data_IF_324550896176
#
_entry.id   IF_324550896176
#
_cell.length_a   1.000
_cell.length_b   1.000
_cell.length_c   1.000
_cell.angle_alpha   90.00
_cell.angle_beta   90.00
_cell.angle_gamma   90.00
#
_symmetry.space_group_name_H-M   'P 1'
#
loop_
_entity.id
_entity.type
_entity.pdbx_description
1 polymer ?
#
# COMPACT_ATOMS: atom_id res chain seq x y z
N UNK A 1 -6.32 20.79 -14.45
CA UNK A 1 -6.13 20.83 -12.84
C UNK A 1 -4.85 21.27 -12.80
N UNK A 2 -4.62 22.16 -12.10
CA UNK A 2 -3.33 22.65 -11.54
C UNK A 2 -2.49 22.10 -11.29
N UNK A 3 -1.04 21.70 -11.86
CA UNK A 3 0.10 20.51 -11.41
C UNK A 3 0.09 20.64 -9.85
N UNK A 4 -0.06 21.46 -9.28
CA UNK A 4 0.17 21.15 -7.14
C UNK A 4 -0.55 20.13 -7.24
N UNK A 5 -1.94 20.95 -7.55
CA UNK A 5 -3.09 19.68 -6.89
C UNK A 5 -3.15 18.25 -7.95
N UNK A 6 -2.69 18.04 -8.98
CA UNK A 6 -2.49 17.03 -9.50
C UNK A 6 -1.28 16.01 -8.73
N UNK A 7 -0.24 16.84 -8.50
CA UNK A 7 0.83 15.87 -7.58
C UNK A 7 0.24 15.99 -6.10
N UNK A 8 -0.52 16.81 -5.10
CA UNK A 8 -1.25 16.44 -3.99
C UNK A 8 -2.30 15.34 -4.12
N UNK A 9 -2.63 15.05 -4.77
CA UNK A 9 -3.95 13.80 -5.54
C UNK A 9 -3.23 12.39 -5.70
N UNK A 10 -2.18 12.99 -5.85
CA UNK A 10 -0.98 11.61 -5.76
C UNK A 10 -0.49 11.02 -5.00
N UNK A 11 -0.04 12.29 -4.50
CA UNK A 11 0.51 11.46 -2.84
C UNK A 11 -0.56 11.38 -1.53
N UNK A 12 -1.41 11.58 -1.84
CA UNK A 12 -2.82 11.65 -0.74
C UNK A 12 -3.00 10.30 -0.43
N UNK A 13 -2.67 9.26 -1.41
CA UNK A 13 -3.29 7.65 -0.82
C UNK A 13 -2.28 7.19 -0.13
N UNK A 14 -1.46 7.51 -0.42
CA UNK A 14 0.28 7.07 0.27
C UNK A 14 0.04 7.69 2.07
N UNK A 15 -0.27 9.07 2.18
CA UNK A 15 -0.86 9.64 3.39
C UNK A 15 -1.38 9.26 3.91
N UNK A 16 -2.90 8.52 3.91
CA UNK A 16 -3.84 8.02 4.15
C UNK A 16 -3.60 6.76 4.11
N UNK A 17 -2.97 5.88 3.65
CA UNK A 17 -2.44 4.42 3.93
C UNK A 17 -1.59 4.69 5.24
N UNK A 18 -0.66 5.22 5.12
CA UNK A 18 0.71 5.28 6.23
C UNK A 18 -0.79 5.66 8.08
N UNK A 19 -1.20 6.82 7.68
CA UNK A 19 -2.00 7.07 9.17
C UNK A 19 -3.26 6.11 9.20
N UNK A 20 -3.43 5.40 8.11
CA UNK A 20 -4.59 4.22 8.80
C UNK A 20 -4.65 3.14 9.14
N UNK A 21 -2.68 2.81 8.77
CA UNK A 21 -2.56 1.38 9.11
C UNK A 21 -2.11 1.20 10.92
N UNK A 22 -1.56 2.72 11.12
CA UNK A 22 -1.80 3.07 12.60
C UNK A 22 -2.71 3.05 13.54
N UNK A 23 -4.20 3.54 12.47
CA UNK A 23 -5.68 3.14 13.33
C UNK A 23 -6.18 2.17 13.42
N UNK A 24 -5.64 1.10 12.58
CA UNK A 24 -6.28 -0.55 12.14
C UNK A 24 -5.44 -1.62 13.17
N UNK A 25 -4.15 -1.09 14.25
CA UNK A 25 -3.21 -1.84 14.54
C UNK A 25 -4.71 -2.33 15.97
N UNK A 26 -4.48 -1.76 16.64
CA UNK A 26 -5.40 -1.86 17.99
C UNK A 26 -6.27 -2.72 17.27
N UNK A 27 -7.53 -2.50 16.42
CA UNK A 27 -8.40 -3.03 15.84
C UNK A 27 -8.61 -4.19 15.72
N UNK A 28 -7.14 -5.06 14.85
CA UNK A 28 -7.23 -6.02 14.44
C UNK A 28 -6.53 -6.86 15.93
N UNK A 29 -6.03 -6.64 16.75
CA UNK A 29 -6.16 -6.85 18.36
C UNK A 29 -6.92 -7.53 18.65
N UNK A 30 -7.70 -6.64 18.86
CA UNK A 30 -9.26 -6.54 19.45
C UNK A 30 -10.42 -7.44 19.03
N UNK A 31 -10.26 -7.35 17.53
CA UNK A 31 -11.84 -8.09 17.01
C UNK A 31 -11.46 -8.78 16.23
N UNK A 32 -9.98 -9.32 15.78
CA UNK A 32 -9.46 -9.97 15.06
C UNK A 32 -9.44 -9.57 13.34
N UNK A 33 -8.61 -10.38 12.72
CA UNK A 33 -7.57 -9.79 11.25
C UNK A 33 -8.83 -10.16 10.26
N UNK A 34 -9.67 -11.14 10.25
CA UNK A 34 -10.90 -10.90 9.06
C UNK A 34 -11.94 -10.08 9.61
N UNK A 35 -12.59 -9.55 10.94
CA UNK A 35 -13.62 -8.65 11.03
C UNK A 35 -13.14 -7.32 10.79
N UNK A 36 -11.60 -7.35 10.64
CA UNK A 36 -11.30 -5.53 10.58
C UNK A 36 -10.92 -6.02 8.71
N UNK A 37 -10.51 -6.50 8.24
CA UNK A 37 -10.25 -7.08 6.67
C UNK A 37 -11.81 -6.65 6.20
N UNK A 38 -12.59 -7.34 6.44
CA UNK A 38 -14.27 -7.50 5.94
C UNK A 38 -14.94 -6.15 6.02
N UNK A 39 -14.69 -5.51 7.34
CA UNK A 39 -15.51 -3.98 7.66
C UNK A 39 -14.31 -2.70 6.79
N UNK A 40 -13.39 -2.96 6.70
CA UNK A 40 -12.45 -2.15 5.90
C UNK A 40 -13.06 -1.58 4.25
N UNK A 41 -13.19 -2.95 3.85
CA UNK A 41 -13.96 -3.27 2.62
C UNK A 41 -15.09 -2.99 1.85
N UNK A 42 -16.11 -3.16 2.37
CA UNK A 42 -17.25 -3.52 2.40
C UNK A 42 -17.49 -1.92 2.15
N UNK A 43 -18.03 -1.08 3.54
CA UNK A 43 -18.15 0.49 3.78
C UNK A 43 -17.55 0.93 2.37
N UNK A 44 -16.03 0.89 2.23
CA UNK A 44 -15.57 1.83 1.32
C UNK A 44 -16.19 1.49 0.44
N UNK A 45 -15.64 0.64 -0.54
CA UNK A 45 -16.80 -0.02 -1.91
C UNK A 45 -17.73 0.27 -2.20
N UNK A 46 -18.82 0.59 -0.92
CA UNK A 46 -20.13 1.35 -1.39
C UNK A 46 -19.80 2.85 -1.04
N UNK A 47 -19.14 3.19 -0.83
CA UNK A 47 -18.98 4.57 -0.69
C UNK A 47 -18.15 5.28 -2.37
N UNK A 48 -17.33 4.48 -2.45
CA UNK A 48 -16.92 5.01 -3.85
C UNK A 48 -17.80 4.38 -5.03
N UNK A 49 -18.64 3.51 -5.08
CA UNK A 49 -19.49 3.01 -5.80
C UNK A 49 -20.60 4.37 -5.60
N UNK A 50 -21.41 4.80 -4.81
CA UNK A 50 -21.72 6.18 -4.43
C UNK A 50 -21.23 7.30 -5.01
N UNK A 51 -19.97 7.46 -4.97
CA UNK A 51 -18.88 8.87 -5.78
C UNK A 51 -19.25 8.30 -7.11
N UNK A 52 -18.63 7.40 -7.44
CA UNK A 52 -18.71 7.13 -8.94
C UNK A 52 -20.33 7.61 -9.53
N UNK A 53 -21.69 7.14 -8.88
CA UNK A 53 -23.35 7.22 -9.16
C UNK A 53 -23.07 9.20 -9.14
N UNK A 54 -22.87 9.84 -8.15
CA UNK A 54 -22.92 11.09 -7.91
C UNK A 54 -21.94 11.98 -8.89
N UNK A 55 -20.88 11.37 -9.53
CA UNK A 55 -20.18 11.64 -10.42
C UNK A 55 -20.18 11.45 -11.89
N UNK A 56 -21.50 11.01 -12.05
CA UNK A 56 -22.25 10.15 -13.21
C UNK A 56 -21.01 9.82 -14.73
N UNK A 57 -20.09 8.76 -13.35
CA UNK A 57 -18.90 8.02 -13.88
C UNK A 57 -19.77 6.69 -14.61
N UNK A 58 -20.03 6.04 -15.45
CA UNK A 58 -20.04 4.49 -15.80
C UNK A 58 -19.96 3.59 -14.71
N UNK A 59 -21.18 2.56 -14.04
CA UNK A 59 -21.22 1.90 -13.07
C UNK A 59 -21.07 0.33 -13.28
N UNK A 60 -21.07 0.30 -14.84
CA UNK A 60 -21.09 -1.10 -15.63
C UNK A 60 -19.69 -1.65 -15.82
N UNK A 61 -19.48 -3.10 -15.08
CA UNK A 61 -18.83 -4.03 -15.35
C UNK A 61 -18.60 -4.28 -16.87
N UNK A 62 -18.10 -4.46 -18.07
CA UNK A 62 -18.12 -4.58 -19.41
C UNK A 62 -17.64 -6.17 -19.25
N UNK A 63 -18.23 -6.95 -20.44
CA UNK A 63 -17.80 -8.31 -19.82
C UNK A 63 -16.87 -8.48 -20.53
N UNK A 64 -16.06 -7.45 -21.56
CA UNK A 64 -14.47 -8.00 -21.88
C UNK A 64 -13.51 -7.96 -20.70
N UNK A 65 -13.67 -7.29 -19.84
CA UNK A 65 -12.98 -6.95 -18.60
C UNK A 65 -13.59 -8.00 -17.42
N UNK A 66 -14.69 -8.58 -18.02
CA UNK A 66 -14.76 -9.26 -16.80
C UNK A 66 -14.26 -10.34 -15.78
N UNK A 67 -13.45 -10.96 -17.04
CA UNK A 67 -12.47 -12.08 -16.22
C UNK A 67 -10.92 -11.11 -15.87
N UNK A 68 -10.63 -10.52 -16.20
CA UNK A 68 -9.40 -9.74 -15.31
C UNK A 68 -9.86 -9.20 -13.96
N UNK A 69 -11.58 -8.72 -14.00
CA UNK A 69 -11.81 -8.24 -12.84
C UNK A 69 -12.18 -8.89 -11.57
N UNK A 70 -12.45 -10.32 -11.97
CA UNK A 70 -13.05 -11.60 -11.12
C UNK A 70 -11.89 -11.58 -10.33
N UNK A 71 -10.57 -11.64 -11.36
CA UNK A 71 -9.08 -12.09 -10.82
C UNK A 71 -8.53 -10.70 -10.02
N UNK A 72 -8.52 -9.67 -10.47
CA UNK A 72 -8.26 -8.68 -9.67
C UNK A 72 -8.91 -8.45 -8.42
N UNK A 73 -9.94 -8.85 -7.97
CA UNK A 73 -10.83 -8.92 -7.46
C UNK A 73 -10.14 -9.65 -5.97
N UNK A 74 -10.47 -11.07 -6.13
CA UNK A 74 -9.47 -11.98 -5.46
C UNK A 74 -8.10 -11.74 -5.26
N UNK A 75 -7.57 -10.90 -6.03
CA UNK A 75 -6.01 -11.12 -5.56
C UNK A 75 -6.10 -9.57 -4.68
N UNK A 76 -6.48 -8.61 -4.96
CA UNK A 76 -6.21 -7.02 -4.57
C UNK A 76 -7.30 -6.85 -3.16
N UNK A 77 -8.10 -6.97 -3.51
CA UNK A 77 -9.40 -6.89 -2.75
C UNK A 77 -9.45 -8.01 -1.37
N UNK A 78 -9.52 -9.30 -1.90
CA UNK A 78 -9.91 -10.59 -0.85
C UNK A 78 -8.16 -10.85 -0.27
N UNK A 79 -7.11 -11.24 -1.13
CA UNK A 79 -5.91 -12.02 -0.52
C UNK A 79 -5.13 -10.22 0.11
N UNK A 80 -5.48 -9.46 -0.54
CA UNK A 80 -4.49 -8.40 -0.06
C UNK A 80 -4.56 -8.28 0.93
N UNK A 81 -6.37 -7.58 1.36
CA UNK A 81 -6.64 -7.81 2.87
C UNK A 81 -6.32 -8.34 3.71
N UNK A 82 -6.45 -9.60 3.54
CA UNK A 82 -6.88 -10.89 4.53
C UNK A 82 -5.00 -11.11 4.99
N UNK A 83 -4.07 -10.89 3.92
CA UNK A 83 -2.50 -11.13 3.86
C UNK A 83 -2.04 -9.62 4.88
N UNK A 84 -2.31 -8.49 4.72
CA UNK A 84 -2.25 -7.47 5.45
C UNK A 84 -2.89 -7.31 6.71
N UNK A 85 -4.00 -8.20 7.15
CA UNK A 85 -4.55 -8.33 8.23
C UNK A 85 -3.91 -9.15 9.30
N UNK A 86 -3.19 -10.57 8.52
CA UNK A 86 -2.87 -11.13 9.39
C UNK A 86 -1.61 -10.88 9.84
N UNK A 87 -0.93 -10.25 8.45
CA UNK A 87 0.86 -9.79 8.56
C UNK A 87 0.87 -8.70 9.85
N UNK A 88 0.08 -8.02 9.98
CA UNK A 88 -0.47 -6.87 11.03
C UNK A 88 -0.75 -6.86 12.26
N UNK A 89 -1.01 -8.45 12.71
CA UNK A 89 -1.95 -9.13 13.71
C UNK A 89 -0.51 -10.02 14.33
N UNK A 90 0.71 -10.20 13.41
CA UNK A 90 2.02 -10.65 13.78
C UNK A 90 3.43 -10.01 14.18
N UNK A 91 3.35 -9.03 13.47
CA UNK A 91 4.71 -8.08 12.91
C UNK A 91 4.32 -6.94 13.41
N UNK A 92 3.49 -6.56 14.24
CA UNK A 92 3.00 -5.18 14.51
C UNK A 92 3.45 -3.80 13.56
N UNK A 93 3.24 -2.67 13.51
CA UNK A 93 3.34 -1.62 12.19
C UNK A 93 4.43 -1.59 12.17
N UNK A 94 5.51 -1.18 12.78
CA UNK A 94 6.86 -1.49 12.18
C UNK A 94 7.64 -2.21 11.26
N UNK A 95 7.74 -3.26 11.67
CA UNK A 95 8.46 -4.22 10.60
C UNK A 95 7.55 -4.38 9.61
N UNK A 96 6.38 -4.70 9.94
CA UNK A 96 5.17 -5.17 8.54
C UNK A 96 5.10 -3.69 7.41
N UNK A 97 5.37 -2.84 8.05
CA UNK A 97 5.11 -1.46 7.05
C UNK A 97 6.36 -1.65 6.21
N UNK A 98 7.65 -1.74 6.68
CA UNK A 98 8.68 -1.90 6.12
C UNK A 98 8.65 -3.01 4.75
N UNK A 99 8.11 -4.20 4.64
CA UNK A 99 7.74 -5.74 4.12
C UNK A 99 6.97 -5.10 3.18
N UNK A 100 5.51 -4.25 3.60
CA UNK A 100 4.42 -4.32 2.33
C UNK A 100 4.96 -3.00 1.64
N UNK A 101 5.72 -2.13 2.08
CA UNK A 101 6.25 -1.52 1.05
C UNK A 101 7.52 -1.57 0.11
N UNK A 102 7.98 -2.94 0.27
CA UNK A 102 8.57 -3.25 -0.72
C UNK A 102 7.98 -3.73 -2.24
N UNK A 103 6.53 -2.84 -2.36
CA UNK A 103 5.96 -3.20 -3.46
C UNK A 103 6.07 -2.49 -4.57
N UNK A 104 6.57 -1.34 -4.73
CA UNK A 104 6.97 -0.66 -5.75
C UNK A 104 8.29 -1.26 -6.61
N UNK A 105 9.05 -1.90 -6.05
CA UNK A 105 9.96 -2.64 -6.58
C UNK A 105 9.36 -3.64 -7.57
N UNK A 106 8.35 -4.99 -6.70
CA UNK A 106 7.66 -5.76 -7.19
C UNK A 106 6.49 -5.39 -8.57
N UNK A 107 6.33 -3.82 -8.06
CA UNK A 107 5.55 -3.36 -9.78
C UNK A 107 6.39 -3.00 -10.38
N UNK A 108 7.72 -2.80 -10.59
CA UNK A 108 8.87 -2.52 -11.07
C UNK A 108 8.73 -3.36 -11.99
N UNK A 109 9.29 -4.49 -11.08
CA UNK A 109 9.79 -5.72 -12.04
C UNK A 109 8.27 -6.49 -12.89
N UNK A 110 7.29 -6.61 -12.22
CA UNK A 110 6.12 -7.03 -13.16
C UNK A 110 5.63 -6.09 -13.82
N UNK A 111 5.77 -4.68 -14.11
CA UNK A 111 5.83 -3.96 -15.32
C UNK A 111 6.78 -4.02 -16.56
N UNK A 112 7.86 -4.37 -16.14
CA UNK A 112 8.85 -4.57 -17.03
C UNK A 112 8.97 -6.05 -17.50
N UNK A 113 8.29 -7.01 -16.97
CA UNK A 113 8.09 -8.46 -17.43
C UNK A 113 6.92 -8.34 -18.44
N UNK A 114 5.83 -7.74 -17.92
CA UNK A 114 4.60 -7.80 -19.01
C UNK A 114 4.31 -6.48 -19.77
N UNK A 115 4.41 -5.63 -19.69
CA UNK A 115 4.70 -4.66 -20.79
C UNK A 115 5.77 -3.63 -20.96
N UNK A 116 6.90 -4.69 -20.83
CA UNK A 116 8.28 -4.44 -21.68
C UNK A 116 8.75 -2.86 -21.17
N UNK A 117 8.52 -2.71 -19.92
CA UNK A 117 8.91 -1.29 -19.38
C UNK A 117 10.09 -1.33 -18.99
N UNK A 118 10.92 -0.45 -20.16
CA UNK A 118 12.74 -0.60 -19.46
C UNK A 118 13.03 0.09 -18.44
N UNK A 119 13.47 0.25 -17.34
CA UNK A 119 13.64 0.48 -16.20
C UNK A 119 15.82 1.51 -16.49
N UNK A 120 15.71 1.94 -16.69
CA UNK A 120 17.50 2.70 -16.42
C UNK A 120 18.39 2.75 -15.31
N UNK A 121 19.32 2.90 -15.56
CA UNK A 121 20.29 2.31 -14.22
C UNK A 121 19.98 3.71 -12.94
N UNK A 122 19.45 4.69 -13.98
CA UNK A 122 19.18 5.63 -12.48
C UNK A 122 17.42 5.38 -12.01
N UNK A 123 16.48 5.09 -12.65
CA UNK A 123 15.46 4.55 -12.09
C UNK A 123 15.70 3.38 -11.06
N UNK A 124 16.92 2.23 -11.55
CA UNK A 124 17.22 1.31 -10.64
C UNK A 124 17.54 1.93 -9.05
N UNK A 125 19.08 2.17 -9.66
CA UNK A 125 19.24 3.54 -8.02
C UNK A 125 17.84 3.64 -7.55
N UNK A 126 17.33 4.87 -8.20
CA UNK A 126 16.09 4.94 -7.13
C UNK A 126 15.32 4.17 -6.44
N UNK A 127 14.69 2.96 -7.33
CA UNK A 127 14.38 1.79 -6.43
C UNK A 127 15.35 1.38 -4.94
N UNK A 128 16.43 1.00 -5.55
CA UNK A 128 17.40 0.82 -4.53
C UNK A 128 17.41 1.88 -2.84
N UNK A 129 17.59 2.84 -3.47
CA UNK A 129 17.28 3.75 -2.82
C UNK A 129 16.13 4.26 -1.93
N UNK A 130 14.89 3.80 -2.40
CA UNK A 130 13.87 3.59 -1.55
C UNK A 130 13.66 2.39 -0.72
N UNK A 131 14.30 1.16 -1.35
CA UNK A 131 14.42 -0.19 -0.35
C UNK A 131 14.81 0.52 0.94
N UNK A 132 16.15 0.96 0.74
CA UNK A 132 17.23 1.14 1.67
C UNK A 132 16.76 1.98 2.41
N UNK A 133 15.89 3.25 2.05
CA UNK A 133 15.05 4.22 2.98
C UNK A 133 13.88 3.80 3.86
N UNK A 134 13.22 2.63 3.44
CA UNK A 134 12.24 2.33 3.98
C UNK A 134 13.03 1.17 5.20
N UNK A 135 14.37 0.34 4.90
CA UNK A 135 14.45 -0.48 6.18
C UNK A 135 15.16 0.50 7.26
N UNK A 136 15.78 1.56 7.24
CA UNK A 136 16.09 2.30 8.10
C UNK A 136 14.82 3.19 8.69
N UNK A 137 14.05 3.19 8.29
CA UNK A 137 12.23 3.88 8.98
C UNK A 137 11.35 2.20 9.65
N UNK A 138 12.08 1.38 9.00
CA UNK A 138 11.00 0.39 10.16
C UNK A 138 12.36 -0.59 11.03
N UNK A 139 13.59 -0.25 10.95
CA UNK A 139 14.06 -1.57 11.70
C UNK A 139 13.97 -0.94 13.41
N UNK A 140 13.56 -1.72 14.01
CA UNK A 140 13.79 -1.52 14.96
C UNK A 140 15.17 -1.13 15.88
N UNK A 141 14.93 0.09 17.05
CA UNK A 141 16.53 0.39 17.62
C UNK A 141 16.79 -0.45 18.42
N UNK A 142 16.76 -1.42 18.77
CA UNK A 142 17.07 -2.60 19.60
C UNK A 142 18.02 -3.56 18.55
N UNK A 143 17.95 -3.58 17.02
CA UNK A 143 18.56 -4.35 16.06
C UNK A 143 19.29 -3.04 15.31
N UNK A 144 19.11 -1.85 15.29
CA UNK A 144 19.95 -1.04 14.59
C UNK A 144 21.55 -0.90 16.06
N UNK A 145 21.03 -0.73 17.21
CA UNK A 145 22.32 -0.65 18.11
C UNK A 145 22.60 -1.96 18.46
N UNK A 146 22.07 -3.10 18.42
CA UNK A 146 23.19 -4.41 18.66
C UNK A 146 24.02 -4.79 17.15
N UNK A 147 23.69 -4.10 15.82
CA UNK A 147 24.71 -3.85 14.86
C UNK A 147 25.73 -2.97 14.78
N UNK A 148 25.62 -1.33 15.41
CA UNK A 148 26.49 -0.46 15.65
C UNK A 148 27.70 -0.85 17.14
N UNK A 149 26.88 -2.18 18.15
CA UNK A 149 27.76 -2.06 18.97
C UNK A 149 28.73 -3.27 19.04
N UNK A 150 28.80 -4.28 17.45
CA UNK A 150 29.07 -5.57 17.24
C UNK A 150 28.81 -6.65 17.97
N UNK A 151 27.51 -6.12 18.94
CA UNK A 151 27.21 -7.30 19.78
C UNK A 151 26.81 -8.92 18.67
N UNK A 152 27.15 -10.12 19.57
CA UNK A 152 27.04 -11.06 19.12
C UNK A 152 26.03 -11.96 18.93
N UNK A 153 24.54 -11.32 18.47
CA UNK A 153 23.62 -11.94 18.12
C UNK A 153 23.85 -11.96 16.65
N UNK A 154 24.22 -13.20 16.41
CA UNK A 154 24.16 -14.15 15.38
C UNK A 154 22.94 -13.87 14.30
N UNK A 155 23.70 -13.26 12.67
CA UNK A 155 22.65 -13.55 11.47
C UNK A 155 21.91 -14.79 11.65
N UNK A 156 21.68 -15.70 12.18
CA UNK A 156 21.46 -17.18 12.48
C UNK A 156 19.70 -16.99 13.44
N UNK A 157 19.45 -15.86 14.24
CA UNK A 157 18.49 -15.64 14.77
C UNK A 157 17.24 -15.12 13.82
N UNK A 158 18.00 -14.57 12.81
CA UNK A 158 16.50 -13.56 11.79
C UNK A 158 16.16 -15.07 11.34
N UNK A 159 14.70 -15.33 12.23
CA UNK A 159 14.24 -16.71 11.21
C UNK A 159 12.41 -15.72 11.09
N UNK A 160 12.65 -15.88 9.75
CA UNK A 160 11.14 -15.64 9.09
C UNK A 160 9.84 -16.10 10.06
N UNK A 161 9.62 -14.95 10.69
CA UNK A 161 8.13 -15.20 11.37
C UNK A 161 6.83 -15.05 10.13
N UNK A 162 5.98 -16.13 10.65
CA UNK A 162 4.62 -16.81 9.22
C UNK A 162 4.09 -14.83 9.23
N UNK A 163 4.07 -13.89 10.23
CA UNK A 163 3.49 -12.35 9.99
C UNK A 163 4.46 -11.82 8.99
N UNK A 164 5.74 -12.10 9.00
CA UNK A 164 6.81 -11.24 7.89
C UNK A 164 6.18 -12.08 6.57
N UNK A 165 5.91 -13.45 6.52
CA UNK A 165 5.48 -14.04 4.85
C UNK A 165 4.13 -13.25 4.54
N UNK A 166 3.73 -13.05 5.65
CA UNK A 166 1.81 -12.58 5.16
C UNK A 166 1.79 -11.26 4.75
N UNK A 167 2.85 -10.63 5.31
CA UNK A 167 3.04 -9.12 4.44
C UNK A 167 3.49 -9.10 3.32
N UNK A 168 4.64 -10.24 3.08
CA UNK A 168 5.52 -10.14 1.64
C UNK A 168 4.48 -10.67 0.91
N UNK A 169 3.49 -11.47 1.35
CA UNK A 169 2.12 -11.88 0.47
C UNK A 169 1.29 -11.12 0.03
N UNK A 170 0.53 -9.76 0.66
CA UNK A 170 0.68 -8.50 0.74
C UNK A 170 0.96 -7.78 -0.34
N UNK A 171 2.22 -7.47 -0.19
CA UNK A 171 3.18 -6.69 -0.87
C UNK A 171 3.03 -7.26 -2.51
N UNK A 172 3.28 -8.83 -2.68
CA UNK A 172 3.21 -9.45 -3.83
C UNK A 172 1.80 -8.79 -4.78
N UNK A 173 0.53 -9.35 -3.36
CA UNK A 173 -0.87 -9.49 -3.79
C UNK A 173 -1.22 -7.64 -4.47
N UNK A 174 -0.69 -6.42 -3.78
CA UNK A 174 -1.07 -5.33 -4.05
C UNK A 174 -0.14 -4.76 -5.24
N UNK A 175 1.24 -5.62 -5.46
CA UNK A 175 1.67 -5.46 -6.81
C UNK A 175 1.01 -5.52 -7.91
N UNK A 176 0.67 -6.88 -7.69
CA UNK A 176 -0.40 -7.26 -8.60
C UNK A 176 -1.70 -6.46 -9.07
N UNK A 177 -2.01 -6.25 -8.02
CA UNK A 177 -3.42 -5.61 -8.38
C UNK A 177 -2.68 -3.90 -8.78
N UNK A 178 -1.77 -3.45 -8.84
CA UNK A 178 -1.72 -2.39 -9.13
C UNK A 178 -1.35 -2.99 -11.02
N UNK A 179 -1.16 -3.81 -11.07
CA UNK A 179 -1.17 -4.51 -12.66
C UNK A 179 -2.09 -4.72 -13.25
N UNK A 180 -2.93 -5.33 -12.14
CA UNK A 180 -4.39 -5.83 -13.04
C UNK A 180 -5.22 -4.73 -13.42
N UNK A 181 -5.13 -3.69 -12.90
CA UNK A 181 -6.14 -2.49 -12.98
C UNK A 181 -6.37 -2.21 -14.27
N UNK A 182 -5.24 -2.30 -14.91
CA UNK A 182 -5.17 -1.82 -16.68
C UNK A 182 -5.52 -2.79 -17.36
N UNK A 183 -5.45 -4.23 -16.61
CA UNK A 183 -6.06 -5.23 -18.06
C UNK A 183 -7.93 -5.04 -17.26
N UNK A 184 -7.98 -4.90 -16.20
CA UNK A 184 -9.84 -4.46 -16.07
C UNK A 184 -10.65 -3.45 -16.23
N UNK A 185 -9.75 -2.06 -16.92
CA UNK A 185 -9.97 -0.72 -17.45
C UNK A 185 -9.62 -0.63 -18.66
N UNK A 186 -10.11 -1.60 -19.59
CA UNK A 186 -10.33 -1.48 -21.21
C UNK A 186 -11.20 -0.73 -21.74
N UNK A 187 -12.39 -0.97 -21.06
CA UNK A 187 -14.07 0.09 -21.38
C UNK A 187 -14.52 0.22 -19.67
N UNK A 188 -14.10 -0.54 -19.01
CA UNK A 188 -15.29 -0.32 -17.84
C UNK A 188 -14.06 0.79 -16.56
N UNK A 189 -14.81 1.92 -16.34
CA UNK A 189 -14.31 2.73 -15.38
C UNK A 189 -13.57 2.82 -14.27
N UNK A 190 -11.84 2.74 -13.87
CA UNK A 190 -11.49 2.46 -12.74
C UNK A 190 -12.22 2.82 -11.18
N UNK A 191 -12.70 3.84 -11.39
CA UNK A 191 -13.50 4.26 -9.95
C UNK A 191 -14.57 3.14 -9.61
N UNK A 192 -15.21 2.84 -10.62
CA UNK A 192 -16.43 1.85 -10.56
C UNK A 192 -15.67 0.54 -9.97
N UNK A 193 -14.93 0.12 -10.77
CA UNK A 193 -14.01 -1.52 -10.75
C UNK A 193 -13.50 -1.45 -9.48
N UNK A 194 -12.77 -0.01 -9.19
CA UNK A 194 -12.30 0.09 -7.39
C UNK A 194 -13.46 -0.40 -6.74
N UNK A 195 -14.68 0.38 -6.95
CA UNK A 195 -15.69 0.33 -5.71
C UNK A 195 -16.32 -1.33 -5.43
N UNK A 196 -16.48 -2.06 -7.45
CA UNK A 196 -17.13 -2.92 -7.20
C UNK A 196 -16.16 -4.32 -6.69
N UNK A 197 -14.75 -3.87 -6.88
CA UNK A 197 -13.57 -4.93 -6.70
C UNK A 197 -13.55 -5.18 -4.88
N UNK A 198 -14.02 -3.78 -4.09
CA UNK A 198 -13.95 -3.73 -2.89
C UNK A 198 -15.29 -4.66 -2.10
N UNK A 199 -16.44 -4.34 -2.80
CA UNK A 199 -17.76 -4.94 -2.19
C UNK A 199 -17.71 -5.97 -2.37
N UNK A 200 -17.30 -6.74 -3.80
CA UNK A 200 -17.07 -8.42 -3.90
C UNK A 200 -16.02 -9.16 -3.07
N UNK A 201 -14.84 -8.38 -2.95
CA UNK A 201 -13.88 -9.01 -2.22
C UNK A 201 -13.89 -8.91 -0.93
N UNK A 202 -14.87 -8.38 -0.35
CA UNK A 202 -15.51 -8.17 1.24
C UNK A 202 -15.90 -9.83 1.40
N UNK A 203 -16.91 -9.92 0.64
CA UNK A 203 -17.78 -10.88 0.74
C UNK A 203 -17.06 -12.62 1.47
N UNK A 204 -15.78 -13.05 0.85
CA UNK A 204 -15.14 -14.23 1.08
C UNK A 204 -14.68 -13.91 2.85
N UNK A 205 -14.48 -12.85 2.48
CA UNK A 205 -13.80 -12.38 4.41
C UNK A 205 -15.17 -12.19 5.24
N UNK A 206 -16.51 -11.55 4.70
CA UNK A 206 -17.40 -11.53 5.99
C UNK A 206 -17.73 -13.05 5.62
N UNK A 207 -17.82 -13.80 4.99
CA UNK A 207 -18.56 -15.17 5.06
C UNK A 207 -17.73 -16.45 5.82
N UNK A 208 -16.29 -15.69 5.72
CA UNK A 208 -14.99 -16.62 6.67
C UNK A 208 -14.97 -16.46 8.35
N UNK A 209 -15.59 -14.60 8.54
CA UNK A 209 -14.81 -14.82 9.97
C UNK A 209 -17.21 -14.92 10.48
N UNK A 210 -18.30 -14.69 9.84
CA UNK A 210 -19.22 -15.74 10.40
C UNK A 210 -19.06 -16.97 10.43
N UNK A 211 -18.66 -18.09 9.95
CA UNK A 211 -18.21 -19.25 9.64
C UNK A 211 -17.05 -19.86 11.23
N UNK A 212 -16.58 -18.54 11.94
CA UNK A 212 -15.73 -18.72 12.44
C UNK A 212 -16.15 -18.61 13.96
N UNK A 213 -16.78 -17.48 14.10
CA UNK A 213 -17.74 -16.70 15.36
C UNK A 213 -19.11 -17.42 15.03
N UNK A 214 -19.44 -18.68 14.71
CA UNK A 214 -20.67 -19.17 14.66
C UNK A 214 -21.48 -17.06 14.64
N UNK A 215 -21.73 -16.85 13.64
CA UNK A 215 -22.12 -15.42 13.56
C UNK A 215 -22.15 -13.92 14.78
N UNK A 216 -21.44 -14.33 15.52
CA UNK A 216 -21.11 -13.04 16.68
C UNK A 216 -20.35 -12.08 16.02
N UNK A 217 -21.62 -11.14 14.90
CA UNK A 217 -20.80 -10.42 14.16
C UNK A 217 -19.75 -9.00 14.33
N UNK A 218 -19.96 -8.28 15.92
CA UNK A 218 -19.88 -7.12 16.28
C UNK A 218 -19.55 -7.30 17.77
N UNK A 219 -17.84 -6.94 17.55
CA UNK A 219 -16.99 -6.84 18.72
C UNK A 219 -17.59 -5.71 19.92
N UNK A 220 -17.61 -5.65 21.14
CA UNK A 220 -17.30 -4.26 22.11
C UNK A 220 -16.77 -3.57 22.05
N UNK A 221 -16.86 -2.71 20.58
CA UNK A 221 -15.75 -1.38 20.44
C UNK A 221 -16.54 0.03 21.05
N UNK A 222 -15.49 0.51 21.82
CA UNK A 222 -16.27 1.93 22.35
C UNK A 222 -16.04 2.93 20.45
N UNK A 223 -16.83 3.78 20.90
CA UNK A 223 -17.51 5.01 20.13
C UNK A 223 -16.16 5.62 19.34
N UNK A 224 -14.59 5.65 20.13
CA UNK A 224 -13.47 5.89 19.41
C UNK A 224 -12.94 4.74 18.40
N UNK A 225 -13.13 3.19 18.30
CA UNK A 225 -12.53 2.36 18.17
C UNK A 225 -13.63 2.17 16.89
N UNK A 226 -14.78 2.52 16.39
CA UNK A 226 -15.96 2.35 15.80
C UNK A 226 -15.11 3.91 14.56
N UNK A 227 -14.68 5.02 15.45
CA UNK A 227 -13.88 6.76 14.80
C UNK A 227 -13.02 5.65 14.12
N UNK A 228 -12.05 4.81 14.63
CA UNK A 228 -10.81 4.93 13.81
C UNK A 228 -11.50 3.63 12.87
N UNK A 229 -11.90 3.09 12.68
CA UNK A 229 -12.50 1.86 11.70
C UNK A 229 -13.07 2.89 10.64
N UNK A 230 -13.84 3.66 11.29
CA UNK A 230 -14.24 4.20 9.94
C UNK A 230 -13.51 5.56 9.24
N UNK A 231 -12.64 6.12 9.78
CA UNK A 231 -11.44 6.34 9.06
C UNK A 231 -10.58 5.78 8.61
N UNK A 232 -9.81 4.22 8.78
CA UNK A 232 -9.38 3.46 8.30
C UNK A 232 -10.46 3.07 6.89
N UNK A 233 -11.81 2.85 7.18
CA UNK A 233 -12.21 2.35 5.78
C UNK A 233 -12.78 3.56 4.98
N UNK A 234 -12.88 4.24 5.09
CA UNK A 234 -13.76 5.97 4.33
C UNK A 234 -12.29 6.50 3.61
N UNK A 235 -11.75 6.90 4.65
CA UNK A 235 -10.21 7.74 4.00
C UNK A 235 -9.36 6.64 3.21
N UNK A 236 -8.78 5.62 4.47
CA UNK A 236 -7.45 4.79 3.90
C UNK A 236 -8.23 3.53 2.95
N UNK A 237 -9.63 3.45 2.76
CA UNK A 237 -10.09 2.53 1.96
C UNK A 237 -11.02 3.42 1.22
N UNK A 238 -12.00 4.11 0.90
CA UNK A 238 -12.45 4.36 -0.61
C UNK A 238 -11.85 5.98 -0.88
N UNK A 239 -11.20 6.83 0.02
CA UNK A 239 -10.24 7.65 -0.92
C UNK A 239 -9.19 7.27 -1.47
N UNK A 240 -8.38 6.75 -0.20
CA UNK A 240 -7.36 6.46 -1.03
C UNK A 240 -7.07 5.31 -1.69
N UNK A 241 -7.81 4.37 -2.10
CA UNK A 241 -7.88 2.99 -3.14
C UNK A 241 -8.54 3.70 -4.16
N UNK A 242 -9.28 4.64 -4.08
CA UNK A 242 -10.52 5.30 -5.64
C UNK A 242 -8.97 6.42 -6.04
N UNK A 243 -8.47 6.87 -5.77
CA UNK A 243 -7.60 7.60 -6.08
C UNK A 243 -6.26 6.78 -6.61
N UNK A 244 -5.79 5.92 -5.98
CA UNK A 244 -4.69 5.00 -5.75
C UNK A 244 -4.87 4.28 -7.54
N UNK A 245 -5.81 3.74 -7.62
CA UNK A 245 -6.04 2.62 -8.59
C UNK A 245 -6.78 3.54 -10.09
N UNK A 246 -6.90 5.05 -9.81
CA UNK A 246 -7.94 5.56 -10.42
C UNK A 246 -5.71 6.24 -11.76
N UNK A 247 -5.25 6.60 -10.75
CA UNK A 247 -3.65 7.25 -11.25
C UNK A 247 -2.65 6.17 -11.69
N UNK A 248 -2.88 4.88 -11.30
CA UNK A 248 -2.10 3.59 -11.54
C UNK A 248 -2.69 2.70 -12.91
N UNK A 249 -4.06 3.51 -13.34
CA UNK A 249 -4.42 3.06 -14.32
C UNK A 249 -4.03 4.42 -15.11
N UNK A 250 -4.22 5.28 -15.36
CA UNK A 250 -3.73 6.58 -15.90
C UNK A 250 -2.70 7.02 -16.27
N UNK A 251 -1.73 6.89 -15.22
CA UNK A 251 -0.41 7.56 -15.05
C UNK A 251 0.93 6.50 -15.59
N UNK A 252 2.02 6.68 -15.40
CA UNK A 252 3.17 5.96 -16.01
C UNK A 252 3.54 5.25 -14.21
N UNK A 253 3.05 3.83 -14.62
CA UNK A 253 3.05 2.84 -13.56
C UNK A 253 4.05 2.61 -12.30
N UNK A 254 5.33 2.45 -12.96
CA UNK A 254 6.81 2.30 -11.89
C UNK A 254 7.08 3.87 -11.39
N UNK A 255 6.66 4.98 -12.12
CA UNK A 255 6.95 6.29 -11.23
C UNK A 255 5.58 6.43 -10.26
N UNK A 256 4.45 6.32 -10.91
CA UNK A 256 3.52 6.56 -9.59
C UNK A 256 3.62 5.49 -8.25
N UNK A 257 3.62 4.61 -8.73
CA UNK A 257 4.51 3.19 -7.91
C UNK A 257 5.14 3.74 -6.14
N UNK A 258 6.60 4.17 -6.83
CA UNK A 258 7.42 4.76 -6.43
C UNK A 258 6.90 5.59 -4.87
N UNK A 259 6.07 5.99 -4.91
CA UNK A 259 5.17 7.45 -4.38
C UNK A 259 4.74 6.80 -3.17
N UNK A 260 4.38 5.00 -2.94
CA UNK A 260 4.14 4.47 -2.04
C UNK A 260 5.51 3.99 -0.64
N UNK A 261 7.01 4.30 -1.60
CA UNK A 261 7.80 4.89 -0.02
C UNK A 261 7.65 5.82 0.79
N UNK A 262 6.53 6.99 0.51
CA UNK A 262 6.54 7.99 1.34
C UNK A 262 5.25 7.31 2.25
N UNK A 263 4.52 5.80 2.21
CA UNK A 263 3.53 5.55 3.19
C UNK A 263 4.25 5.70 4.51
N UNK A 264 5.52 5.22 4.89
CA UNK A 264 6.43 4.89 6.19
C UNK A 264 6.85 6.24 6.55
N UNK A 265 6.97 7.31 6.04
CA UNK A 265 6.73 8.61 6.52
C UNK A 265 5.85 9.10 6.76
N UNK A 266 4.59 8.75 6.49
CA UNK A 266 3.11 9.28 6.82
C UNK A 266 2.94 8.48 8.08
N UNK A 267 3.27 7.31 8.10
CA UNK A 267 2.70 6.25 9.19
C UNK A 267 3.41 6.89 10.91
N UNK A 268 4.99 6.82 10.50
CA UNK A 268 5.63 7.75 11.53
C UNK A 268 5.35 8.83 12.05
N UNK A 269 5.06 10.08 10.97
CA UNK A 269 4.73 11.37 11.54
C UNK A 269 3.50 11.32 12.26
N UNK A 270 2.20 10.32 12.14
CA UNK A 270 1.23 10.12 12.48
C UNK A 270 1.46 9.62 13.92
N UNK A 271 2.01 8.54 13.81
CA UNK A 271 2.75 7.50 14.87
C UNK A 271 3.56 8.56 16.37
N UNK A 272 3.96 9.71 15.76
CA UNK A 272 4.95 10.81 16.27
C UNK A 272 4.16 11.80 17.26
N UNK A 273 2.90 12.39 16.30
CA UNK A 273 1.43 13.32 16.57
C UNK A 273 0.98 12.46 17.85
N UNK A 274 0.80 11.07 17.74
CA UNK A 274 -0.13 10.48 19.02
C UNK A 274 0.64 10.03 19.89
N UNK A 275 1.71 9.63 19.91
CA UNK A 275 2.53 8.92 20.59
C UNK A 275 3.62 9.38 21.30
N UNK A 276 3.78 11.00 20.74
CA UNK A 276 4.63 11.78 21.13
C UNK A 276 6.38 11.39 20.99
N UNK A 277 6.74 10.32 20.19
CA UNK A 277 7.79 9.89 19.85
C UNK A 277 8.66 10.90 19.17
N UNK A 278 10.04 10.72 18.59
CA UNK A 278 10.86 11.64 18.18
C UNK A 278 11.65 10.79 17.04
N UNK A 279 11.38 11.11 15.89
CA UNK A 279 12.23 10.47 14.61
C UNK A 279 13.59 10.86 15.44
N UNK A 280 13.99 9.09 15.10
CA UNK A 280 15.85 8.79 15.27
C UNK A 280 16.70 9.72 14.21
N UNK A 281 17.88 10.05 14.12
CA UNK A 281 18.84 9.92 13.03
C UNK A 281 18.60 9.45 12.14
N UNK A 282 18.22 8.09 12.39
CA UNK A 282 18.73 6.66 11.35
C UNK A 282 17.14 6.87 10.62
N UNK A 283 16.09 7.34 11.12
CA UNK A 283 14.72 7.27 11.05
C UNK A 283 15.19 8.59 9.65
N UNK A 284 15.41 9.52 10.23
CA UNK A 284 15.82 10.75 9.53
C UNK A 284 16.74 10.69 7.86
N UNK A 285 17.70 9.70 8.24
CA UNK A 285 18.64 9.15 6.76
C UNK A 285 17.30 8.14 6.28
N UNK A 286 16.58 8.02 6.93
CA UNK A 286 15.56 7.16 5.84
C UNK A 286 15.11 7.83 5.26
N UNK A 287 14.06 9.00 5.82
CA UNK A 287 13.68 9.85 5.03
C UNK A 287 13.85 10.38 4.15
N UNK A 288 15.21 10.78 4.11
CA UNK A 288 16.59 11.48 2.75
C UNK A 288 16.48 10.16 1.91
N UNK A 289 16.79 8.76 1.73
CA UNK A 289 16.78 8.09 1.20
C UNK A 289 15.59 7.75 0.07
N UNK A 290 14.28 7.77 1.13
CA UNK A 290 12.90 7.56 0.49
C UNK A 290 12.96 8.84 -0.58
N UNK A 291 12.73 10.04 -0.27
CA UNK A 291 12.91 11.35 -1.01
C UNK A 291 13.82 11.12 -1.88
N UNK A 292 14.89 11.08 -1.96
CA UNK A 292 16.13 10.32 -3.08
C UNK A 292 15.06 9.36 -4.25
N UNK A 293 14.72 8.28 -3.73
CA UNK A 293 13.99 7.31 -4.33
C UNK A 293 12.83 8.13 -5.45
N UNK A 294 11.87 8.92 -4.94
CA UNK A 294 10.84 9.53 -5.46
C UNK A 294 11.68 10.73 -6.59
N UNK A 295 12.51 11.26 -5.76
CA UNK A 295 13.24 12.22 -7.24
C UNK A 295 13.98 11.28 -7.86
N UNK A 296 14.76 10.23 -7.73
CA UNK A 296 15.46 10.20 -9.12
C UNK A 296 14.70 8.30 -9.85
N UNK A 297 13.71 8.20 -9.34
CA UNK A 297 12.68 7.35 -10.06
C UNK A 297 11.46 8.53 -10.92
N UNK A 298 10.95 9.76 -10.75
CA UNK A 298 10.20 10.59 -10.92
C UNK A 298 11.24 11.05 -12.12
N UNK A 299 12.16 11.30 -12.26
CA UNK A 299 13.20 12.03 -12.61
C UNK A 299 14.40 11.56 -14.14
N UNK A 300 14.28 10.19 -13.70
CA UNK A 300 14.68 8.97 -14.53
C UNK A 300 15.06 8.97 -16.21
N UNK A 301 13.83 9.36 -17.17
CA UNK A 301 14.74 9.49 -18.43
C UNK A 301 14.78 11.68 -18.35
N UNK A 302 15.05 12.01 -18.00
CA UNK A 302 15.33 13.52 -17.92
C UNK A 302 16.90 13.25 -17.44
N UNK A 303 16.99 12.84 -16.54
CA UNK A 303 18.42 12.48 -16.16
C UNK A 303 19.24 11.49 -16.63
N UNK A 304 18.60 10.35 -17.06
CA UNK A 304 18.83 9.76 -18.32
C UNK A 304 19.59 10.50 -19.55
N UNK A 305 19.18 11.40 -20.24
CA UNK A 305 19.44 11.77 -21.64
C UNK A 305 20.31 13.13 -21.21
N UNK A 306 20.12 13.61 -20.15
CA UNK A 306 21.49 14.55 -20.03
C UNK A 306 22.66 13.60 -19.21
N UNK A 307 22.66 12.57 -18.78
CA UNK A 307 24.13 11.32 -18.73
C UNK A 307 24.67 11.74 -19.68
N UNK A 308 23.76 10.85 -20.89
CA UNK A 308 24.17 10.33 -22.35
C UNK A 308 24.93 11.36 -23.30
N UNK A 309 24.13 12.75 -22.92
CA UNK A 309 24.76 13.97 -23.80
C UNK A 309 26.35 14.34 -23.38
N UNK A 310 26.31 14.34 -21.96
CA UNK A 310 27.45 14.48 -21.34
C UNK A 310 28.70 13.28 -21.73
N UNK A 311 28.12 12.29 -22.28
CA UNK A 311 29.11 11.40 -22.32
C UNK A 311 29.76 10.85 -24.04
N UNK A 312 29.03 11.58 -24.78
CA UNK A 312 29.10 11.69 -26.09
C UNK A 312 29.79 13.32 -26.73
N UNK A 313 30.64 14.05 -25.80
CA UNK A 313 31.41 15.33 -26.02
C UNK A 313 32.91 14.95 -25.34
#
# INVERSE_FOLDING_TARGET
MNSILNWFLMILPFALWGTSMAAMTPLVSSAGPDFVASLRLLPAGIVVLITTYLLKRDLKIYGCDLKWFLVFTIVDATFFQLFLTYGISKTGAGLGSVLIDSQPLLVALLARAIFGNLINPIGWLGLLFGLGGIIFLGVPKELLESWWLMSDKSLSDITFNVGELWMLCASLAMALGTILIRFTCTKSDPVAVTGWHMVFGSVPLILKHCLQTNFQLIPNWSIFDWGLMSFASIFGGALAYGLFFYFANNKEITGFSTLAFLTPIFALLSGGVYLNERLTIIQWIGVVFVLMSVFFVSQRKSLWEISNTNTNI
#
